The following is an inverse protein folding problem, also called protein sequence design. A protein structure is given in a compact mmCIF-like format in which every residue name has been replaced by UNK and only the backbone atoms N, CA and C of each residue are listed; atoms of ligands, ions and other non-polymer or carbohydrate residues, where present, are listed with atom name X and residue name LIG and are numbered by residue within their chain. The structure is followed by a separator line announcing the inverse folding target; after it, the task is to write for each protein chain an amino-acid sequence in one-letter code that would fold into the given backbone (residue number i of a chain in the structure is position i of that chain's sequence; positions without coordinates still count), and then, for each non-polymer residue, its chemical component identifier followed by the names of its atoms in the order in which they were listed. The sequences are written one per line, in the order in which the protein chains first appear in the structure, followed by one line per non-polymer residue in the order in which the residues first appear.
data_IF_876259562980
#
_entry.id   IF_876259562980
#
_cell.length_a   1.000
_cell.length_b   1.000
_cell.length_c   1.000
_cell.angle_alpha   90.00
_cell.angle_beta   90.00
_cell.angle_gamma   90.00
#
_symmetry.space_group_name_H-M   'P 1'
#
loop_
_entity.id
_entity.type
_entity.pdbx_description
1 polymer ?
#
# COMPACT_ATOMS: atom_id res chain seq x y z
N UNK A 1 -16.54 22.12 -7.83
CA UNK A 1 -15.93 21.14 -6.92
C UNK A 1 -17.46 20.80 -5.43
N UNK A 2 -17.54 19.09 -5.58
CA UNK A 2 -18.60 19.22 -4.31
C UNK A 2 -17.39 18.39 -3.62
N UNK A 3 -17.68 19.01 -2.13
CA UNK A 3 -17.25 18.51 -1.15
C UNK A 3 -18.11 16.79 -0.66
N UNK A 4 -17.64 16.04 -0.35
CA UNK A 4 -17.95 14.74 -0.19
C UNK A 4 -18.03 14.75 1.74
N UNK A 5 -19.30 15.24 2.39
CA UNK A 5 -18.82 15.28 3.95
C UNK A 5 -19.58 13.49 4.21
N UNK A 6 -19.11 12.97 4.91
CA UNK A 6 -19.18 11.68 5.32
C UNK A 6 -19.31 12.14 7.03
N UNK A 7 -20.81 12.21 7.52
CA UNK A 7 -20.84 12.37 8.77
C UNK A 7 -21.05 10.79 9.68
N UNK A 8 -20.13 11.19 10.76
CA UNK A 8 -19.77 9.51 11.36
C UNK A 8 -21.08 10.02 12.69
N UNK A 9 -21.88 8.46 13.31
CA UNK A 9 -22.87 8.26 13.36
C UNK A 9 -22.49 8.93 15.10
N UNK A 10 -23.12 9.48 16.13
CA UNK A 10 -22.94 9.61 17.39
C UNK A 10 -22.24 8.15 18.07
N UNK A 11 -22.52 7.39 17.53
CA UNK A 11 -22.54 5.57 18.27
C UNK A 11 -21.24 5.07 18.09
N UNK A 12 -20.79 6.18 17.43
CA UNK A 12 -19.13 5.74 17.14
C UNK A 12 -18.10 6.33 17.79
N UNK A 13 -17.62 6.12 19.25
CA UNK A 13 -16.73 6.86 19.35
C UNK A 13 -15.50 7.37 19.17
N UNK A 14 -15.63 8.71 18.06
CA UNK A 14 -13.81 8.64 17.45
C UNK A 14 -13.27 9.19 18.46
N UNK A 15 -11.80 8.87 18.77
CA UNK A 15 -10.94 9.79 19.20
C UNK A 15 -10.03 10.51 18.21
N UNK A 16 -10.15 11.85 18.33
CA UNK A 16 -9.85 11.98 17.34
C UNK A 16 -8.04 11.93 16.84
N UNK A 17 -7.57 11.67 18.74
CA UNK A 17 -6.02 11.97 18.19
C UNK A 17 -5.99 9.99 17.88
N UNK A 18 -6.58 9.21 18.03
CA UNK A 18 -6.58 7.78 17.11
C UNK A 18 -6.65 8.06 15.81
N UNK A 19 -7.40 8.57 15.50
CA UNK A 19 -7.81 8.94 13.98
C UNK A 19 -6.73 9.82 13.35
N UNK A 20 -6.03 10.46 13.78
CA UNK A 20 -5.19 11.01 13.62
C UNK A 20 -3.80 10.59 13.64
N UNK A 21 -3.53 9.79 14.33
CA UNK A 21 -2.20 8.83 14.38
C UNK A 21 -2.28 7.33 13.02
N UNK A 22 -3.70 7.56 12.89
CA UNK A 22 -3.79 6.46 11.66
C UNK A 22 -3.64 7.05 10.58
N UNK A 23 -3.88 8.19 10.34
CA UNK A 23 -3.98 9.03 9.18
C UNK A 23 -2.31 9.05 8.61
N UNK A 24 -1.66 9.29 9.77
CA UNK A 24 -0.56 9.78 10.13
C UNK A 24 0.38 8.28 9.72
N UNK A 25 0.40 7.59 10.33
CA UNK A 25 1.01 6.30 9.99
C UNK A 25 0.74 5.83 8.64
N UNK A 26 -0.71 5.77 8.09
CA UNK A 26 -1.20 5.63 6.52
C UNK A 26 0.37 6.68 5.48
N UNK A 27 -0.09 8.13 6.42
CA UNK A 27 1.03 8.43 5.24
C UNK A 27 2.50 8.55 4.90
N UNK A 28 2.85 8.43 6.55
CA UNK A 28 4.35 7.12 6.50
C UNK A 28 4.75 6.28 5.66
N UNK A 29 3.49 5.14 5.43
CA UNK A 29 3.64 3.98 4.90
C UNK A 29 3.59 3.82 3.38
N UNK A 30 2.97 5.28 3.13
CA UNK A 30 2.61 5.66 1.30
C UNK A 30 4.33 6.24 0.70
N UNK A 31 4.52 7.44 1.98
CA UNK A 31 6.05 8.01 1.64
C UNK A 31 7.10 6.79 1.76
N UNK A 32 6.84 6.05 2.30
CA UNK A 32 8.16 4.61 2.93
C UNK A 32 7.65 3.99 1.61
N UNK A 33 6.86 3.58 1.34
CA UNK A 33 7.00 2.86 -0.28
C UNK A 33 7.28 3.36 -1.64
N UNK A 34 6.98 5.15 -1.53
CA UNK A 34 7.27 5.97 -2.48
C UNK A 34 8.93 5.95 -3.04
N UNK A 35 9.52 6.01 -1.51
CA UNK A 35 11.08 6.46 -1.33
C UNK A 35 11.41 5.12 -1.98
N UNK A 36 11.52 3.86 -1.80
CA UNK A 36 11.24 2.76 -2.05
C UNK A 36 11.51 2.37 -3.50
N UNK A 37 10.67 2.70 -3.86
CA UNK A 37 10.15 2.98 -5.47
C UNK A 37 11.24 3.42 -6.09
N UNK A 38 11.44 4.76 -5.78
CA UNK A 38 12.85 5.28 -6.20
C UNK A 38 13.91 4.44 -6.27
N UNK A 39 14.33 4.16 -4.75
CA UNK A 39 15.59 3.30 -4.98
C UNK A 39 15.41 2.36 -5.97
N UNK A 40 14.53 1.74 -5.70
CA UNK A 40 14.31 0.17 -6.78
C UNK A 40 14.86 0.68 -8.32
N UNK A 41 14.43 1.36 -8.84
CA UNK A 41 14.04 2.21 -9.81
C UNK A 41 15.78 2.61 -10.37
N UNK A 42 15.94 3.11 -9.68
CA UNK A 42 17.65 3.12 -9.46
C UNK A 42 18.63 2.24 -9.53
N UNK A 43 18.38 0.98 -8.74
CA UNK A 43 19.02 -0.09 -8.81
C UNK A 43 19.11 -0.86 -10.16
N UNK A 44 17.54 -0.65 -10.54
CA UNK A 44 16.90 -1.27 -11.67
C UNK A 44 17.33 -0.64 -13.25
N UNK A 45 18.08 0.75 -13.16
CA UNK A 45 17.94 1.15 -14.16
C UNK A 45 18.67 0.50 -15.82
N UNK A 46 19.46 0.18 -15.38
CA UNK A 46 20.58 -0.23 -16.31
C UNK A 46 19.97 -1.89 -16.24
N UNK A 47 18.67 -2.48 -16.17
CA UNK A 47 18.02 -3.54 -16.28
C UNK A 47 17.24 -4.07 -17.68
N UNK A 48 17.71 -4.88 -18.43
CA UNK A 48 17.19 -5.54 -19.69
C UNK A 48 15.60 -5.51 -19.42
N UNK A 49 15.16 -5.38 -18.32
CA UNK A 49 14.40 -6.15 -18.35
C UNK A 49 12.76 -5.28 -18.62
N UNK A 50 12.09 -5.22 -19.87
CA UNK A 50 10.74 -4.26 -20.33
C UNK A 50 9.85 -4.21 -18.70
N UNK A 51 8.99 -3.27 -19.34
CA UNK A 51 8.13 -2.82 -18.55
C UNK A 51 6.77 -3.79 -18.33
N UNK A 52 6.56 -4.53 -19.08
CA UNK A 52 5.42 -5.82 -19.21
C UNK A 52 6.16 -6.67 -18.26
N UNK A 53 7.75 -7.25 -18.23
CA UNK A 53 8.17 -7.94 -17.41
C UNK A 53 8.08 -7.88 -16.37
N UNK A 54 8.31 -6.43 -16.06
CA UNK A 54 8.02 -5.89 -14.68
C UNK A 54 6.60 -6.17 -13.40
N UNK A 55 6.03 -5.97 -14.49
CA UNK A 55 4.40 -6.05 -14.42
C UNK A 55 4.52 -7.37 -14.35
N UNK A 56 4.25 -8.52 -14.72
CA UNK A 56 4.12 -9.68 -14.41
C UNK A 56 4.63 -10.37 -13.22
N UNK A 57 6.23 -9.80 -13.01
CA UNK A 57 6.96 -10.33 -12.21
C UNK A 57 6.05 -10.01 -10.79
N UNK A 58 5.85 -8.39 -10.61
CA UNK A 58 5.11 -7.89 -9.56
C UNK A 58 3.60 -8.74 -9.09
N UNK A 59 3.10 -9.56 -10.56
CA UNK A 59 1.48 -9.99 -10.62
C UNK A 59 2.18 -11.69 -9.51
N UNK A 60 3.55 -12.07 -10.09
CA UNK A 60 4.04 -13.24 -9.60
C UNK A 60 3.85 -13.43 -7.92
N UNK A 61 4.70 -12.55 -7.87
CA UNK A 61 5.15 -12.38 -6.44
C UNK A 61 3.73 -11.95 -5.32
N UNK A 62 2.87 -11.06 -6.24
CA UNK A 62 1.23 -10.98 -5.41
C UNK A 62 0.64 -12.30 -4.82
N UNK A 63 0.73 -13.07 -6.65
CA UNK A 63 0.16 -14.40 -6.22
C UNK A 63 0.63 -15.35 -4.90
N UNK A 64 1.82 -15.43 -5.19
CA UNK A 64 3.03 -16.30 -4.40
C UNK A 64 2.87 -15.85 -2.78
N UNK A 65 2.54 -14.64 -2.32
CA UNK A 65 2.34 -14.28 -1.36
C UNK A 65 0.77 -14.36 -0.34
N UNK A 66 -0.02 -14.39 -1.76
CA UNK A 66 -1.57 -14.73 -1.74
C UNK A 66 -1.82 -16.11 -1.24
N UNK A 67 -0.98 -16.85 -1.94
CA UNK A 67 -0.89 -18.24 -1.63
C UNK A 67 -0.25 -18.87 -0.19
N UNK A 68 0.77 -17.98 0.10
CA UNK A 68 1.54 -18.60 1.47
C UNK A 68 0.12 -17.75 2.53
N UNK A 69 -0.39 -17.04 2.43
CA UNK A 69 -1.24 -16.74 3.58
C UNK A 69 -2.35 -17.52 3.51
N UNK A 70 -2.94 -18.04 2.33
CA UNK A 70 -4.10 -18.95 2.64
C UNK A 70 -3.61 -20.30 3.24
N UNK A 71 -2.52 -20.72 3.06
CA UNK A 71 -1.38 -21.52 4.03
C UNK A 71 -1.91 -21.55 5.11
N UNK A 72 -1.10 -20.29 5.49
CA UNK A 72 -1.28 -20.11 7.43
C UNK A 72 -2.69 -19.62 7.52
N UNK A 73 -3.87 -19.66 6.57
CA UNK A 73 -5.35 -19.54 7.01
C UNK A 73 -5.46 -17.58 7.80
N UNK A 74 -4.86 -16.71 7.22
CA UNK A 74 -4.58 -15.34 7.29
C UNK A 74 -5.51 -15.19 5.84
N UNK A 75 -6.01 -15.37 5.37
CA UNK A 75 -7.05 -14.88 3.72
C UNK A 75 -7.53 -16.61 3.36
#
# INVERSE_FOLDING_TARGET
MGAFVIKIPERFNVDMADLAKGVEEFVKLRLTRDLMLERLDELLKDSELTEEACIELGRMIKNGRFERLKQLGLV
#
